data_IF_999691293174
#
_entry.id   IF_999691293174
#
_cell.length_a   1.000
_cell.length_b   1.000
_cell.length_c   1.000
_cell.angle_alpha   90.00
_cell.angle_beta   90.00
_cell.angle_gamma   90.00
#
_symmetry.space_group_name_H-M   'P 1'
#
loop_
_entity.id
_entity.type
_entity.pdbx_description
1 polymer ?
#
# COMPACT_ATOMS: atom_id res chain seq x y z
N UNK A 1 -26.64 -2.02 33.63
CA UNK A 1 -26.95 -1.55 32.22
C UNK A 1 -26.21 -0.29 32.04
N UNK A 2 -24.48 -0.55 31.71
CA UNK A 2 -23.97 0.51 31.48
C UNK A 2 -24.34 1.75 30.54
N UNK A 3 -25.07 3.07 30.41
CA UNK A 3 -25.17 3.51 29.57
C UNK A 3 -24.13 4.02 28.39
N UNK A 4 -24.00 3.62 27.61
CA UNK A 4 -23.00 3.33 26.21
C UNK A 4 -23.31 5.18 25.86
N UNK A 5 -22.52 6.21 26.66
CA UNK A 5 -22.43 7.60 26.32
C UNK A 5 -21.76 7.53 24.56
N UNK A 6 -22.99 7.59 23.42
CA UNK A 6 -22.81 7.91 22.59
C UNK A 6 -22.04 9.11 22.30
N UNK A 7 -21.02 9.19 21.31
CA UNK A 7 -20.52 10.36 21.06
C UNK A 7 -21.84 11.12 19.98
N UNK A 8 -21.69 12.15 19.97
CA UNK A 8 -22.67 13.56 19.56
C UNK A 8 -22.87 13.34 18.18
N UNK A 9 -23.09 13.61 17.40
CA UNK A 9 -23.45 13.68 15.79
C UNK A 9 -22.70 14.75 15.61
N UNK A 10 -21.93 15.06 14.45
CA UNK A 10 -20.74 16.44 13.61
C UNK A 10 -21.41 16.85 12.67
N UNK A 11 -20.65 17.61 12.18
CA UNK A 11 -21.14 18.32 10.99
C UNK A 11 -20.72 17.74 10.12
N UNK A 12 -19.43 17.13 10.04
CA UNK A 12 -18.56 16.40 9.05
C UNK A 12 -19.30 15.13 8.99
N UNK A 13 -20.18 14.52 9.78
CA UNK A 13 -20.42 12.92 9.06
C UNK A 13 -21.91 13.67 8.69
N UNK A 14 -22.38 14.57 9.09
CA UNK A 14 -23.58 15.69 8.11
C UNK A 14 -23.46 15.77 6.77
N UNK A 15 -22.11 16.35 6.36
CA UNK A 15 -21.21 16.51 5.59
C UNK A 15 -21.06 15.32 4.54
N UNK A 16 -20.72 13.95 4.98
CA UNK A 16 -20.14 12.73 4.15
C UNK A 16 -21.45 12.58 3.89
N UNK A 17 -22.82 11.96 5.17
CA UNK A 17 -24.15 12.00 3.99
C UNK A 17 -24.43 12.65 3.00
N UNK A 18 -24.30 13.80 3.03
CA UNK A 18 -24.91 14.64 1.39
C UNK A 18 -23.70 14.31 0.90
N UNK A 19 -22.20 14.49 1.03
CA UNK A 19 -21.58 14.24 -0.01
C UNK A 19 -22.03 13.12 -0.93
N UNK A 20 -22.00 12.21 -0.32
CA UNK A 20 -22.14 10.86 -0.94
C UNK A 20 -23.50 10.15 -1.45
N UNK A 21 -24.96 10.73 -0.82
CA UNK A 21 -25.72 11.04 -0.80
C UNK A 21 -26.55 9.94 -0.28
N UNK A 22 -26.28 8.97 0.82
CA UNK A 22 -26.68 7.75 1.26
C UNK A 22 -28.06 8.72 2.54
N UNK A 23 -27.62 10.08 2.65
CA UNK A 23 -29.01 10.56 3.78
C UNK A 23 -28.96 11.73 3.51
N UNK A 24 -30.55 12.45 3.07
CA UNK A 24 -30.87 13.41 3.00
C UNK A 24 -30.89 14.51 4.42
N UNK A 25 -29.73 15.26 4.95
CA UNK A 25 -29.40 15.98 6.09
C UNK A 25 -29.36 17.85 5.76
N UNK A 26 -30.45 17.94 4.49
CA UNK A 26 -30.94 19.24 4.21
C UNK A 26 -31.68 19.85 5.67
N UNK A 27 -32.08 19.32 6.13
CA UNK A 27 -32.44 19.56 8.01
C UNK A 27 -32.12 20.31 8.72
N UNK A 28 -30.53 19.95 8.55
CA UNK A 28 -29.66 20.25 9.58
C UNK A 28 -28.94 21.77 9.20
N UNK A 29 -29.04 22.69 8.52
CA UNK A 29 -28.48 23.59 7.95
C UNK A 29 -27.09 23.34 7.04
N UNK A 30 -27.81 22.50 5.62
CA UNK A 30 -26.54 22.23 5.07
C UNK A 30 -25.85 23.30 4.37
N UNK A 31 -24.61 22.88 4.72
CA UNK A 31 -23.51 23.49 3.82
C UNK A 31 -23.58 23.19 2.42
N UNK A 32 -23.40 24.17 1.69
CA UNK A 32 -23.33 24.32 0.33
C UNK A 32 -22.17 23.08 -0.26
N UNK A 33 -22.54 21.85 -0.18
CA UNK A 33 -21.28 21.32 -0.83
C UNK A 33 -21.36 20.90 -2.32
N UNK A 34 -21.89 21.95 -3.37
CA UNK A 34 -21.78 21.70 -4.41
C UNK A 34 -23.22 21.28 -5.31
N UNK A 35 -22.92 21.14 -6.68
CA UNK A 35 -23.97 20.66 -7.49
C UNK A 35 -23.86 19.24 -7.28
N UNK A 36 -25.29 18.44 -7.80
CA UNK A 36 -25.34 16.58 -7.35
C UNK A 36 -24.61 16.50 -8.64
N UNK A 37 -24.19 15.42 -9.04
CA UNK A 37 -24.12 14.15 -10.36
C UNK A 37 -25.37 14.23 -10.99
N UNK A 38 -25.71 14.09 -12.22
CA UNK A 38 -26.76 14.14 -12.90
C UNK A 38 -26.95 12.80 -12.56
N UNK A 39 -28.51 12.79 -11.87
CA UNK A 39 -29.02 11.01 -11.95
C UNK A 39 -28.50 10.23 -10.88
N UNK A 40 -27.69 11.38 -9.63
CA UNK A 40 -27.45 10.68 -8.24
C UNK A 40 -27.39 11.86 -7.24
N UNK A 41 -27.59 11.30 -5.90
CA UNK A 41 -27.62 12.33 -4.79
C UNK A 41 -26.26 12.73 -4.78
N UNK A 42 -25.22 11.92 -5.10
CA UNK A 42 -24.14 12.18 -4.51
C UNK A 42 -23.19 13.84 -5.28
N UNK A 43 -22.53 14.29 -4.87
CA UNK A 43 -21.56 15.45 -5.22
C UNK A 43 -20.90 15.68 -6.42
N UNK A 44 -20.97 16.41 -7.00
CA UNK A 44 -20.00 16.45 -8.25
C UNK A 44 -18.68 17.34 -7.88
N UNK A 45 -18.18 16.69 -6.93
CA UNK A 45 -17.01 17.46 -6.44
C UNK A 45 -15.98 16.52 -6.56
N UNK A 46 -14.25 17.70 -6.48
CA UNK A 46 -12.71 16.99 -6.38
C UNK A 46 -12.75 16.69 -4.38
N UNK A 47 -12.79 15.30 -3.84
CA UNK A 47 -12.51 15.25 -2.55
C UNK A 47 -10.67 15.25 -2.48
N UNK A 48 -9.99 16.23 -1.77
CA UNK A 48 -8.34 16.24 -2.36
C UNK A 48 -8.04 16.13 -0.14
N UNK A 49 -7.58 14.89 -0.18
CA UNK A 49 -6.64 14.49 0.71
C UNK A 49 -5.55 15.50 1.06
N UNK A 50 -5.04 16.38 1.91
CA UNK A 50 -4.00 16.81 2.23
C UNK A 50 -3.02 16.71 3.61
N UNK A 51 -2.02 16.42 3.73
CA UNK A 51 -1.09 16.09 4.70
C UNK A 51 -0.07 16.82 4.50
N UNK A 52 0.36 17.77 5.52
CA UNK A 52 1.80 18.40 5.74
C UNK A 52 2.97 17.53 6.70
N UNK A 53 3.93 17.39 6.10
CA UNK A 53 4.88 16.89 7.45
C UNK A 53 6.41 17.86 7.15
N UNK A 54 6.64 18.46 8.44
CA UNK A 54 7.52 19.18 8.68
C UNK A 54 8.26 18.83 9.64
N UNK A 55 9.63 19.03 8.95
CA UNK A 55 10.67 17.91 10.15
C UNK A 55 11.02 19.39 10.93
N UNK A 56 10.82 20.36 10.94
CA UNK A 56 11.32 22.38 11.74
C UNK A 56 10.09 22.86 12.91
N UNK A 57 8.71 21.73 12.54
CA UNK A 57 7.83 22.42 13.37
C UNK A 57 6.77 23.47 12.38
N UNK A 58 5.65 23.54 12.81
CA UNK A 58 4.76 23.97 11.99
C UNK A 58 4.21 26.08 12.75
N UNK A 59 5.44 26.12 13.64
CA UNK A 59 5.25 27.38 14.24
C UNK A 59 6.15 28.47 13.01
N UNK A 60 7.21 27.98 12.58
CA UNK A 60 7.48 29.22 11.22
C UNK A 60 8.90 28.36 10.45
N UNK A 61 8.55 28.61 9.18
CA UNK A 61 9.46 28.37 8.26
C UNK A 61 10.90 28.67 8.48
N UNK A 62 11.34 28.16 8.50
CA UNK A 62 12.97 28.32 8.42
C UNK A 62 13.59 28.86 7.00
N UNK A 63 14.82 29.37 7.27
CA UNK A 63 15.52 30.38 5.80
C UNK A 63 15.31 28.62 4.58
N UNK A 64 16.04 27.52 5.21
CA UNK A 64 15.85 26.67 4.39
C UNK A 64 15.01 25.31 4.53
N UNK A 65 13.80 25.47 4.66
CA UNK A 65 12.48 24.49 4.73
C UNK A 65 13.18 23.13 4.49
N UNK A 66 12.55 22.09 5.61
CA UNK A 66 12.53 20.91 4.72
C UNK A 66 11.17 20.35 5.46
N UNK A 67 10.45 20.38 4.35
CA UNK A 67 9.00 19.53 4.24
C UNK A 67 8.53 18.69 3.17
N UNK A 68 7.44 17.92 3.52
CA UNK A 68 6.82 17.53 2.48
C UNK A 68 5.55 17.91 2.23
N UNK A 69 4.72 17.95 1.40
CA UNK A 69 3.19 17.98 1.12
C UNK A 69 2.67 16.95 0.70
N UNK A 70 1.60 15.93 0.72
CA UNK A 70 0.82 15.12 -0.30
C UNK A 70 -0.22 16.01 -0.46
N UNK A 71 -0.64 15.58 -1.70
CA UNK A 71 -1.77 15.89 -1.91
C UNK A 71 -2.75 14.60 -2.52
N UNK A 72 -3.67 14.16 -2.53
CA UNK A 72 -4.52 12.86 -2.97
C UNK A 72 -5.52 13.67 -3.44
N UNK A 73 -6.14 12.81 -4.26
CA UNK A 73 -7.40 13.57 -5.12
C UNK A 73 -8.19 12.48 -5.74
N UNK A 74 -9.67 12.21 -5.10
CA UNK A 74 -10.97 11.41 -5.36
C UNK A 74 -11.71 12.39 -6.15
N UNK A 75 -11.72 12.07 -7.70
CA UNK A 75 -13.17 12.43 -8.56
C UNK A 75 -14.26 11.49 -7.41
N UNK A 76 -15.18 12.33 -7.74
CA UNK A 76 -17.05 11.45 -6.98
C UNK A 76 -17.48 11.22 -8.67
N UNK A 77 -17.03 11.67 -9.67
CA UNK A 77 -17.87 11.04 -11.17
C UNK A 77 -16.96 9.71 -11.59
N UNK A 78 -15.99 9.31 -10.74
CA UNK A 78 -14.96 8.14 -10.85
C UNK A 78 -15.99 7.27 -9.81
N UNK A 79 -15.96 7.35 -8.76
CA UNK A 79 -16.75 6.76 -8.03
C UNK A 79 -18.21 6.22 -8.32
N UNK A 80 -18.45 7.30 -9.05
CA UNK A 80 -20.34 6.84 -9.89
C UNK A 80 -20.19 6.26 -10.64
N UNK A 81 -19.23 6.40 -11.42
CA UNK A 81 -19.23 5.52 -12.62
C UNK A 81 -18.55 3.67 -12.27
N UNK A 82 -17.37 3.99 -11.29
CA UNK A 82 -17.53 2.30 -10.23
C UNK A 82 -18.40 1.88 -9.76
N UNK A 83 -19.48 2.71 -9.30
CA UNK A 83 -20.72 1.98 -8.39
C UNK A 83 -22.22 1.54 -9.63
N UNK A 84 -22.02 2.35 -10.87
CA UNK A 84 -22.84 2.41 -11.77
C UNK A 84 -22.32 0.86 -12.88
N UNK A 85 -21.03 0.70 -13.26
CA UNK A 85 -20.11 0.15 -14.09
C UNK A 85 -19.90 -1.34 -13.66
N UNK A 86 -19.49 -1.39 -12.57
CA UNK A 86 -18.45 -2.22 -11.72
C UNK A 86 -17.16 -1.68 -11.86
N UNK A 87 -15.91 -2.80 -11.14
CA UNK A 87 -15.30 -2.52 -10.54
C UNK A 87 -14.23 -2.83 -11.84
N UNK A 88 -14.27 -3.72 -12.69
CA UNK A 88 -13.49 -4.61 -13.67
C UNK A 88 -13.10 -3.90 -14.47
N UNK A 89 -13.08 -2.79 -14.96
CA UNK A 89 -12.49 -1.57 -16.26
C UNK A 89 -11.61 -0.73 -15.34
N UNK A 90 -11.62 -0.66 -14.08
CA UNK A 90 -10.32 -0.21 -13.66
C UNK A 90 -9.18 -0.01 -13.00
N UNK A 91 -7.99 0.17 -13.07
CA UNK A 91 -6.71 -0.30 -11.93
C UNK A 91 -7.08 1.10 -10.65
N UNK A 92 -6.88 0.26 -9.22
CA UNK A 92 -6.75 1.24 -8.20
C UNK A 92 -6.14 2.35 -8.54
N UNK A 93 -4.81 2.30 -8.98
CA UNK A 93 -4.50 3.82 -9.26
C UNK A 93 -5.31 4.76 -10.17
N UNK A 94 -5.55 4.13 -11.13
CA UNK A 94 -6.94 5.26 -11.77
C UNK A 94 -7.96 5.71 -11.07
N UNK A 95 -8.22 5.50 -9.41
CA UNK A 95 -9.44 5.94 -8.41
C UNK A 95 -9.21 6.75 -7.92
N UNK A 96 -7.86 6.75 -7.19
CA UNK A 96 -6.78 7.54 -6.45
C UNK A 96 -5.98 8.24 -6.91
N UNK A 97 -5.84 9.64 -7.32
CA UNK A 97 -4.52 10.39 -8.05
C UNK A 97 -3.81 10.69 -6.43
N UNK A 98 -2.16 10.26 -6.40
CA UNK A 98 -1.61 10.90 -5.00
C UNK A 98 -0.72 11.76 -5.76
N UNK A 99 -0.13 12.85 -5.11
CA UNK A 99 1.10 13.81 -5.65
C UNK A 99 1.77 13.74 -4.14
N UNK A 100 3.15 13.75 -4.11
CA UNK A 100 4.14 14.31 -3.05
C UNK A 100 5.06 15.49 -3.31
N UNK A 101 4.93 16.83 -2.80
CA UNK A 101 5.93 18.09 -3.24
C UNK A 101 6.92 18.01 -2.40
N UNK A 102 8.17 17.86 -2.30
CA UNK A 102 8.87 17.85 -1.34
C UNK A 102 9.78 19.46 -1.22
N UNK A 103 10.45 19.84 -0.65
CA UNK A 103 11.15 21.27 -0.28
C UNK A 103 12.02 20.57 0.53
N UNK A 104 13.69 21.42 0.26
CA UNK A 104 14.64 21.08 0.62
C UNK A 104 15.84 20.41 -0.28
N UNK A 105 16.95 20.25 0.83
CA UNK A 105 18.41 19.60 -0.28
C UNK A 105 17.76 18.51 -0.79
N UNK A 106 19.00 17.92 -1.63
CA UNK A 106 19.21 16.75 -3.14
C UNK A 106 19.23 15.41 -1.89
N UNK A 107 19.49 15.37 -0.81
CA UNK A 107 19.10 14.35 0.04
C UNK A 107 18.28 13.93 0.59
N UNK A 108 17.52 15.41 0.81
CA UNK A 108 16.42 15.10 1.61
C UNK A 108 15.20 14.76 0.86
N UNK A 109 15.39 15.16 -0.57
CA UNK A 109 14.51 15.05 -2.09
C UNK A 109 14.70 13.53 -1.70
N UNK A 110 15.87 13.03 -2.15
CA UNK A 110 15.83 11.19 -2.44
C UNK A 110 15.33 10.82 -1.54
N UNK A 111 15.61 10.77 0.19
CA UNK A 111 15.10 10.05 1.22
C UNK A 111 13.57 10.13 0.94
N UNK A 112 12.72 11.20 0.87
CA UNK A 112 11.68 11.91 0.85
C UNK A 112 10.41 10.54 -0.06
N UNK A 113 11.57 10.56 -1.45
CA UNK A 113 11.25 9.99 -2.72
C UNK A 113 11.09 8.35 -3.03
N UNK A 114 11.52 7.88 -1.54
CA UNK A 114 12.04 6.98 -1.85
C UNK A 114 10.76 6.10 -0.84
N UNK A 115 9.87 7.02 0.15
CA UNK A 115 8.59 5.90 1.37
C UNK A 115 8.04 6.61 -0.17
N UNK A 116 7.63 7.30 -0.55
CA UNK A 116 6.10 7.67 -1.22
C UNK A 116 5.74 6.57 -2.16
N UNK A 117 4.56 5.85 -1.52
CA UNK A 117 4.53 4.43 -2.66
C UNK A 117 3.26 4.73 -3.54
N UNK A 118 2.46 5.89 -3.74
CA UNK A 118 1.19 6.03 -4.88
C UNK A 118 1.08 6.57 -5.83
N UNK A 119 2.89 7.22 -6.47
CA UNK A 119 3.02 7.91 -7.27
C UNK A 119 4.37 8.28 -7.30
N UNK A 120 4.77 9.70 -8.38
CA UNK A 120 5.86 10.06 -8.02
C UNK A 120 6.27 11.22 -7.11
N UNK A 121 7.16 11.60 -6.78
CA UNK A 121 7.64 12.50 -5.58
C UNK A 121 8.46 13.51 -6.56
N UNK A 122 7.78 14.97 -6.07
CA UNK A 122 9.02 16.18 -6.86
C UNK A 122 9.27 16.94 -6.16
N UNK A 123 10.67 17.15 -6.66
CA UNK A 123 10.92 18.26 -5.72
C UNK A 123 11.33 19.17 -6.12
N UNK A 124 10.80 20.29 -5.58
CA UNK A 124 10.18 21.83 -5.21
C UNK A 124 10.87 22.55 -5.22
N UNK A 125 11.31 24.01 -6.04
CA UNK A 125 11.72 25.36 -5.17
C UNK A 125 10.43 25.47 -4.24
N UNK A 126 11.01 26.16 -2.63
CA UNK A 126 9.81 26.42 -2.32
C UNK A 126 9.61 27.88 -2.67
N UNK A 127 10.19 28.79 -3.80
CA UNK A 127 8.87 30.19 -4.11
C UNK A 127 7.41 29.53 -5.40
N UNK A 128 8.37 27.69 -5.66
CA UNK A 128 7.08 27.48 -6.59
C UNK A 128 6.15 26.30 -6.05
N UNK A 129 6.20 25.80 -4.70
CA UNK A 129 5.14 24.71 -3.79
C UNK A 129 3.84 25.20 -4.24
N UNK A 130 3.78 26.71 -3.55
CA UNK A 130 1.91 27.26 -3.92
C UNK A 130 1.45 27.17 -4.73
N UNK A 131 2.35 27.77 -6.13
CA UNK A 131 1.83 27.60 -7.67
C UNK A 131 1.53 25.92 -7.63
N UNK A 132 2.34 25.08 -7.84
CA UNK A 132 2.33 23.52 -7.55
C UNK A 132 1.13 22.93 -6.97
N UNK A 133 0.66 23.54 -5.63
CA UNK A 133 -0.46 22.85 -5.08
C UNK A 133 -1.91 23.27 -5.38
N UNK A 134 -1.78 24.56 -5.68
CA UNK A 134 -2.82 25.45 -5.87
C UNK A 134 -3.55 25.31 -7.19
N UNK A 135 -2.49 25.13 -8.18
CA UNK A 135 -3.18 24.54 -9.95
C UNK A 135 -3.32 23.02 -9.92
N UNK A 136 -2.81 22.38 -9.09
CA UNK A 136 -3.49 20.82 -9.03
C UNK A 136 -4.97 20.68 -8.19
N UNK A 137 -4.99 21.52 -6.85
CA UNK A 137 -6.31 21.87 -6.48
C UNK A 137 -7.15 22.37 -7.20
N UNK A 138 -7.43 23.53 -7.95
CA UNK A 138 -8.13 24.05 -8.80
C UNK A 138 -8.14 23.37 -10.32
N UNK A 139 -7.72 22.58 -10.59
CA UNK A 139 -7.63 21.87 -11.95
C UNK A 139 -8.91 21.49 -12.15
N UNK A 140 -9.23 21.67 -13.59
CA UNK A 140 -10.48 22.04 -14.36
C UNK A 140 -11.67 22.83 -13.58
N UNK A 141 -11.36 24.10 -13.01
CA UNK A 141 -12.60 24.49 -12.36
C UNK A 141 -13.39 24.02 -11.30
N UNK A 142 -13.23 22.74 -10.86
CA UNK A 142 -14.14 22.00 -10.39
C UNK A 142 -14.21 22.49 -8.60
N UNK A 143 -15.59 22.41 -8.16
CA UNK A 143 -15.55 22.57 -6.65
C UNK A 143 -14.88 21.06 -6.15
N UNK A 144 -14.08 21.59 -4.99
CA UNK A 144 -13.51 20.54 -3.42
C UNK A 144 -13.72 20.97 -2.06
N UNK A 145 -13.71 19.83 -2.20
CA UNK A 145 -13.58 19.50 -0.84
C UNK A 145 -12.09 19.09 0.10
N UNK A 146 -11.29 19.71 1.10
CA UNK A 146 -10.63 19.43 2.08
C UNK A 146 -10.61 17.91 2.76
N UNK A 147 -10.04 17.36 3.06
CA UNK A 147 -9.45 16.17 3.54
C UNK A 147 -8.59 15.82 4.30
N UNK A 148 -8.84 16.42 6.28
CA UNK A 148 -7.44 16.24 6.51
C UNK A 148 -7.39 14.99 7.32
N UNK A 149 -6.80 14.36 8.32
CA UNK A 149 -6.42 13.48 9.59
C UNK A 149 -5.72 14.78 10.57
N UNK A 150 -6.59 15.17 11.28
CA UNK A 150 -6.06 16.25 12.17
C UNK A 150 -5.88 17.83 11.25
N UNK A 151 -6.90 18.65 11.19
CA UNK A 151 -6.75 19.72 10.59
C UNK A 151 -5.38 20.73 10.89
N UNK A 152 -5.72 20.85 12.03
CA UNK A 152 -5.32 22.21 12.48
C UNK A 152 -3.48 22.57 12.02
N UNK A 153 -2.70 21.53 12.30
CA UNK A 153 -1.05 21.95 11.66
C UNK A 153 -1.02 22.24 10.27
N UNK A 154 -1.49 20.87 9.79
CA UNK A 154 -1.61 21.31 7.97
C UNK A 154 -2.13 22.43 7.62
N UNK A 155 -2.98 23.46 8.09
CA UNK A 155 -3.51 24.51 8.05
C UNK A 155 -2.68 25.64 8.11
N UNK A 156 -2.33 25.37 9.17
CA UNK A 156 -1.16 26.30 9.74
C UNK A 156 -0.15 26.57 8.71
N UNK A 157 0.20 25.50 8.22
CA UNK A 157 1.36 25.21 7.24
C UNK A 157 1.18 25.87 6.21
N UNK A 158 -0.36 25.57 5.65
CA UNK A 158 -0.69 26.11 4.40
C UNK A 158 -0.64 27.42 4.64
N UNK A 159 -1.02 28.21 5.62
CA UNK A 159 -1.52 29.73 5.82
C UNK A 159 0.01 30.05 5.70
N UNK A 160 1.43 29.62 6.33
CA UNK A 160 2.65 30.11 6.31
C UNK A 160 3.14 30.05 5.29
N UNK A 161 2.90 28.95 4.03
CA UNK A 161 3.45 28.85 2.95
C UNK A 161 2.43 29.95 1.68
N UNK A 162 1.47 30.53 2.33
CA UNK A 162 0.63 31.47 1.74
C UNK A 162 -0.59 30.92 0.13
N UNK A 163 -0.60 29.42 0.82
CA UNK A 163 -1.47 28.55 0.24
C UNK A 163 -2.96 28.42 0.16
N UNK A 164 -3.79 29.06 -0.45
CA UNK A 164 -5.11 29.22 -0.17
C UNK A 164 -5.74 28.34 -1.50
N UNK A 165 -6.39 27.31 -0.99
CA UNK A 165 -6.86 26.15 -1.93
C UNK A 165 -8.37 26.49 -2.00
N UNK A 166 -9.15 27.32 -0.97
CA UNK A 166 -10.58 28.00 -0.97
C UNK A 166 -11.50 27.02 -1.57
N UNK A 167 -11.82 25.80 -0.02
CA UNK A 167 -12.65 24.69 -0.71
C UNK A 167 -14.28 25.17 -0.48
N UNK A 168 -14.76 24.06 -0.77
CA UNK A 168 -16.77 24.31 -0.16
C UNK A 168 -16.81 23.92 1.35
N UNK A 169 -15.56 22.59 1.71
CA UNK A 169 -15.92 22.17 2.95
C UNK A 169 -14.51 21.81 3.43
N UNK A 170 -14.34 21.80 4.90
CA UNK A 170 -13.25 21.19 5.68
C UNK A 170 -13.79 19.41 5.84
N UNK A 171 -13.32 18.47 5.76
CA UNK A 171 -13.48 17.02 6.69
C UNK A 171 -12.22 16.66 7.28
N UNK A 172 -12.28 16.64 8.77
CA UNK A 172 -11.65 16.47 9.28
C UNK A 172 -11.43 14.88 10.12
N UNK A 173 -11.18 13.78 9.29
CA UNK A 173 -11.40 12.47 9.70
C UNK A 173 -11.25 12.40 11.35
N UNK A 174 -10.27 12.84 11.84
CA UNK A 174 -10.38 12.48 13.67
C UNK A 174 -12.00 12.72 14.07
N UNK A 175 -12.38 13.81 13.69
CA UNK A 175 -13.69 14.26 13.84
C UNK A 175 -14.91 13.50 13.68
N UNK A 176 -14.54 13.41 12.23
CA UNK A 176 -15.86 12.51 11.54
C UNK A 176 -15.86 11.15 12.20
N UNK A 177 -14.56 10.62 12.40
CA UNK A 177 -14.53 9.27 12.81
C UNK A 177 -15.15 8.90 14.33
N UNK A 178 -15.07 10.02 15.36
CA UNK A 178 -15.56 10.17 16.54
C UNK A 178 -17.21 9.63 16.84
N UNK A 179 -17.91 10.02 15.78
CA UNK A 179 -19.08 9.63 15.89
C UNK A 179 -19.66 8.17 15.25
N UNK A 180 -19.70 7.22 14.16
CA UNK A 180 -19.32 5.99 13.74
C UNK A 180 -18.51 4.95 14.55
N UNK A 181 -17.30 5.45 15.02
CA UNK A 181 -16.79 4.95 16.20
C UNK A 181 -17.10 4.78 17.89
N UNK A 182 -17.95 5.67 18.32
CA UNK A 182 -18.54 5.91 19.14
C UNK A 182 -17.46 5.99 20.15
N UNK A 183 -16.53 7.06 19.73
CA UNK A 183 -15.04 7.16 20.09
C UNK A 183 -15.48 8.94 21.21
N UNK A 184 -14.42 8.07 22.71
CA UNK A 184 -14.57 9.81 23.19
C UNK A 184 -13.25 10.63 23.04
N UNK A 185 -12.16 9.80 22.13
CA UNK A 185 -10.89 10.14 22.10
C UNK A 185 -10.41 10.73 20.49
N UNK A 186 -9.25 10.96 20.09
CA UNK A 186 -8.79 11.28 18.69
C UNK A 186 -7.90 10.13 18.34
N UNK A 187 -8.04 9.28 17.46
CA UNK A 187 -7.02 8.46 16.42
C UNK A 187 -6.39 9.16 16.16
N UNK A 188 -4.99 8.65 16.27
CA UNK A 188 -3.66 8.94 15.16
C UNK A 188 -4.33 7.54 13.75
N UNK A 189 -3.60 8.31 12.81
CA UNK A 189 -3.65 7.64 11.35
C UNK A 189 -3.41 6.15 11.24
N UNK A 190 -2.19 5.36 12.33
CA UNK A 190 -1.59 4.78 12.24
C UNK A 190 -3.50 3.64 13.05
N UNK A 191 -3.64 3.81 14.18
CA UNK A 191 -4.96 2.96 14.93
C UNK A 191 -6.13 3.19 13.69
N UNK A 192 -6.35 4.12 13.25
CA UNK A 192 -7.59 4.33 12.10
C UNK A 192 -7.54 3.73 10.95
N UNK A 193 -6.36 3.18 10.43
CA UNK A 193 -5.62 2.33 9.30
C UNK A 193 -6.30 1.18 9.95
N UNK A 194 -5.94 0.69 10.97
CA UNK A 194 -5.83 -0.75 12.06
C UNK A 194 -7.58 -0.54 12.10
N UNK A 195 -7.89 -0.07 12.32
CA UNK A 195 -9.66 -0.27 13.12
C UNK A 195 -10.18 -0.76 11.44
N UNK A 196 -10.51 -0.30 10.34
CA UNK A 196 -10.87 -0.48 9.22
C UNK A 196 -10.06 -1.55 8.18
N UNK A 197 -9.26 -1.89 8.98
CA UNK A 197 -8.57 -3.07 8.14
C UNK A 197 -7.76 -2.62 6.93
N UNK A 198 -7.47 -1.36 6.58
CA UNK A 198 -6.53 -0.53 5.40
C UNK A 198 -5.46 -1.06 5.12
N UNK A 199 -4.43 -1.44 4.43
CA UNK A 199 -3.52 -2.09 4.55
C UNK A 199 -2.39 -0.83 4.28
N UNK A 200 -1.87 -0.22 4.87
CA UNK A 200 -0.80 0.66 4.89
C UNK A 200 0.95 0.16 5.34
N UNK A 201 1.73 1.06 4.77
CA UNK A 201 3.22 1.07 5.07
C UNK A 201 3.69 2.46 4.32
N UNK A 202 5.26 2.94 5.07
CA UNK A 202 5.45 4.25 4.90
C UNK A 202 4.79 5.54 5.16
N UNK A 203 4.26 5.21 6.39
CA UNK A 203 3.50 6.96 7.04
C UNK A 203 4.52 7.26 7.44
N UNK A 204 4.44 8.65 7.69
CA UNK A 204 5.40 9.99 7.61
C UNK A 204 5.69 10.13 6.20
N UNK A 205 5.31 10.04 5.07
CA UNK A 205 5.27 10.54 4.32
C UNK A 205 3.69 11.13 3.79
N UNK A 206 3.94 12.36 4.03
CA UNK A 206 2.78 13.32 3.67
C UNK A 206 1.87 12.89 2.09
N UNK A 207 2.45 12.58 1.29
CA UNK A 207 1.41 12.11 0.14
C UNK A 207 0.92 10.90 0.28
N UNK A 208 1.69 9.65 1.42
CA UNK A 208 0.86 8.25 1.58
C UNK A 208 -0.05 8.96 3.07
N UNK A 209 0.18 9.65 3.51
CA UNK A 209 -1.16 10.37 4.91
C UNK A 209 -2.54 10.48 4.13
N UNK A 210 -2.19 11.65 3.29
CA UNK A 210 -3.05 12.03 2.44
C UNK A 210 -3.88 11.22 1.46
N UNK A 211 -3.10 9.92 1.06
CA UNK A 211 -3.57 8.91 0.98
C UNK A 211 -4.97 8.14 1.13
N UNK A 212 -4.04 7.75 2.62
CA UNK A 212 -4.49 7.05 3.70
C UNK A 212 -5.54 8.12 4.26
N UNK A 213 -5.66 9.41 4.29
CA UNK A 213 -6.74 10.20 4.96
C UNK A 213 -8.43 10.06 4.03
N UNK A 214 -7.63 10.14 2.62
CA UNK A 214 -9.05 9.35 1.98
C UNK A 214 -9.66 8.42 1.86
N UNK A 215 -8.56 6.89 2.05
CA UNK A 215 -9.61 5.99 2.17
C UNK A 215 -9.87 5.89 3.71
N UNK A 216 -9.79 6.30 4.80
CA UNK A 216 -10.36 6.58 5.97
C UNK A 216 -11.69 7.15 5.47
N UNK A 217 -11.56 8.18 4.95
CA UNK A 217 -12.68 8.80 4.75
C UNK A 217 -13.82 7.88 4.31
N UNK A 218 -13.46 7.09 3.15
CA UNK A 218 -14.22 6.30 2.89
C UNK A 218 -14.94 4.81 3.75
N UNK A 219 -14.13 4.49 4.61
CA UNK A 219 -14.40 4.11 5.67
C UNK A 219 -15.23 4.28 6.58
N UNK A 220 -15.34 5.50 7.12
CA UNK A 220 -16.41 6.24 7.68
C UNK A 220 -17.42 6.44 7.21
N UNK A 221 -17.44 6.63 6.08
CA UNK A 221 -18.87 6.87 5.08
C UNK A 221 -19.35 5.24 5.67
N UNK A 222 -19.11 4.20 5.37
CA UNK A 222 -19.23 2.39 4.97
C UNK A 222 -19.29 2.54 6.75
N UNK A 223 -19.07 2.58 7.39
CA UNK A 223 -19.25 2.26 9.20
C UNK A 223 -20.57 3.18 9.32
N UNK A 224 -20.32 4.53 8.88
CA UNK A 224 -21.73 5.44 9.31
C UNK A 224 -23.17 4.28 8.68
N UNK A 225 -22.86 4.92 7.36
CA UNK A 225 -23.97 3.70 6.60
C UNK A 225 -24.99 2.25 7.01
N UNK A 226 -23.56 1.64 7.75
CA UNK A 226 -24.09 0.77 7.91
C UNK A 226 -25.16 0.46 9.57
N UNK A 227 -24.95 1.55 10.03
CA UNK A 227 -25.20 2.09 11.39
C UNK A 227 -26.83 2.32 11.62
N UNK A 228 -27.23 2.95 10.17
CA UNK A 228 -28.36 3.78 9.56
C UNK A 228 -29.08 2.57 8.60
N UNK A 229 -30.58 2.32 8.99
CA UNK A 229 -31.37 1.45 8.43
C UNK A 229 -31.40 1.74 7.02
N UNK A 230 -30.63 2.02 5.76
CA UNK A 230 -30.20 2.55 4.80
C UNK A 230 -31.01 1.16 3.68
N UNK A 231 -32.00 2.24 2.17
CA UNK A 231 -31.71 1.36 1.11
C UNK A 231 -31.13 0.18 0.22
N UNK A 232 -31.52 -0.63 -0.23
CA UNK A 232 -30.63 -1.66 -0.57
C UNK A 232 -29.70 -1.13 -1.83
N UNK A 233 -29.89 0.30 -2.72
CA UNK A 233 -28.95 0.42 -3.78
C UNK A 233 -27.49 1.41 -2.80
N UNK A 234 -28.03 1.90 -1.37
CA UNK A 234 -26.72 2.12 -0.05
C UNK A 234 -25.79 0.92 -0.64
N UNK A 235 -26.09 -0.60 -0.67
CA UNK A 235 -25.20 -1.48 -0.40
C UNK A 235 -23.61 -1.36 -1.33
N UNK A 236 -24.28 -0.59 -2.84
CA UNK A 236 -23.51 -1.29 -3.89
C UNK A 236 -22.62 0.36 -3.97
N UNK A 237 -23.03 1.42 -2.99
CA UNK A 237 -21.76 2.51 -2.91
C UNK A 237 -21.08 2.16 -1.61
N UNK A 238 -21.67 1.15 -0.66
CA UNK A 238 -20.73 0.99 0.68
C UNK A 238 -19.53 -0.46 0.18
N UNK A 239 -20.07 -1.24 -0.35
CA UNK A 239 -19.37 -2.33 -1.54
C UNK A 239 -18.40 -2.16 -2.04
N UNK A 240 -18.78 -0.89 -2.76
CA UNK A 240 -17.34 0.21 -3.35
C UNK A 240 -16.38 0.95 -2.59
N UNK A 241 -17.00 1.42 -1.77
CA UNK A 241 -16.39 2.45 -1.15
C UNK A 241 -15.22 1.40 0.07
N UNK A 242 -15.48 0.40 0.44
CA UNK A 242 -14.91 -0.65 1.09
C UNK A 242 -14.35 -1.09 -0.03
N UNK A 243 -14.30 -1.39 -1.20
CA UNK A 243 -13.13 -2.21 -1.69
C UNK A 243 -12.13 -0.93 -2.39
N UNK A 244 -12.35 0.13 -2.54
CA UNK A 244 -11.34 0.90 -2.63
C UNK A 244 -10.71 1.31 -1.64
N UNK A 245 -11.24 1.64 -0.37
CA UNK A 245 -10.31 1.55 1.03
C UNK A 245 -8.93 0.30 1.32
N UNK A 246 -9.85 -0.79 1.27
CA UNK A 246 -8.88 -1.85 1.09
C UNK A 246 -8.53 -2.54 0.39
N UNK A 247 -8.39 -1.76 -0.60
CA UNK A 247 -7.50 -1.91 -2.01
C UNK A 247 -6.10 -2.28 -1.85
N UNK A 248 -5.58 -3.25 -2.52
CA UNK A 248 -4.01 -3.62 -2.22
C UNK A 248 -3.20 -2.11 -2.20
N UNK A 249 -2.22 -2.18 -1.55
CA UNK A 249 -1.11 -0.87 -1.39
C UNK A 249 0.16 -1.97 -2.09
N UNK A 250 1.12 -0.67 -3.19
CA UNK A 250 2.06 -0.85 -3.75
C UNK A 250 2.82 -1.24 -2.71
N UNK A 251 4.02 -2.47 -3.36
CA UNK A 251 4.70 -3.06 -2.63
C UNK A 251 6.01 -1.67 -2.50
N UNK A 252 6.63 -2.03 -1.69
CA UNK A 252 7.66 -1.10 -0.93
C UNK A 252 8.86 -1.91 -0.98
N UNK A 253 10.01 -0.66 -1.41
CA UNK A 253 11.47 -0.76 -2.15
C UNK A 253 12.03 -1.95 -1.28
N UNK A 254 11.75 -1.91 0.46
CA UNK A 254 12.15 -3.17 1.07
C UNK A 254 11.62 -4.47 1.44
N UNK A 255 10.53 -4.41 1.03
CA UNK A 255 9.14 -5.90 0.67
C UNK A 255 9.91 -6.32 -0.97
N UNK A 256 10.35 -5.47 -1.95
CA UNK A 256 11.25 -6.07 -3.21
C UNK A 256 12.16 -6.44 -2.88
N UNK A 257 13.06 -6.22 -2.04
CA UNK A 257 14.31 -6.74 -1.34
C UNK A 257 14.28 -7.98 -1.12
N UNK A 258 12.99 -7.99 0.01
CA UNK A 258 13.08 -8.89 0.74
C UNK A 258 12.50 -10.50 0.11
N UNK A 259 11.93 -9.96 -0.52
CA UNK A 259 11.22 -10.87 -1.58
C UNK A 259 12.12 -11.46 -2.48
N UNK A 260 13.25 -10.81 -3.26
CA UNK A 260 14.24 -10.84 -3.69
C UNK A 260 15.30 -11.87 -2.91
N UNK A 261 15.59 -11.64 -1.67
CA UNK A 261 16.53 -12.61 -0.73
C UNK A 261 16.18 -13.85 -0.72
N UNK A 262 14.68 -13.73 0.07
CA UNK A 262 13.82 -14.76 -0.02
C UNK A 262 14.03 -15.92 -0.98
N UNK A 263 13.52 -15.67 -2.14
CA UNK A 263 13.43 -15.95 -3.46
C UNK A 263 15.05 -16.88 -4.03
N UNK A 264 16.22 -15.92 -3.48
CA UNK A 264 17.79 -16.45 -3.93
C UNK A 264 17.79 -17.91 -2.59
N UNK A 265 17.35 -17.36 -1.37
CA UNK A 265 17.31 -18.45 -0.49
C UNK A 265 16.52 -19.57 -0.78
N UNK A 266 15.10 -19.46 -1.27
CA UNK A 266 14.50 -21.07 -1.82
C UNK A 266 15.31 -21.25 -2.95
N UNK A 267 15.89 -20.83 -3.45
CA UNK A 267 16.62 -21.26 -4.71
C UNK A 267 18.06 -22.05 -4.44
N UNK A 268 18.89 -21.56 -3.55
CA UNK A 268 19.59 -22.15 -3.02
C UNK A 268 19.36 -23.11 -1.95
N UNK A 269 18.25 -23.42 -1.28
CA UNK A 269 18.29 -24.89 -1.03
C UNK A 269 17.61 -25.65 -1.70
N UNK A 270 16.70 -25.44 -2.71
CA UNK A 270 16.37 -26.59 -3.60
C UNK A 270 17.63 -27.27 -4.33
N UNK A 271 18.66 -26.04 -5.11
CA UNK A 271 19.81 -26.51 -5.42
C UNK A 271 20.91 -27.68 -4.69
N UNK A 272 20.80 -27.35 -3.24
CA UNK A 272 21.57 -28.59 -2.15
C UNK A 272 20.61 -29.36 -1.83
N UNK A 273 19.36 -29.36 -2.01
CA UNK A 273 18.80 -30.75 -2.04
C UNK A 273 18.76 -31.37 -3.57
N UNK A 274 18.73 -31.52 -4.91
CA UNK A 274 18.49 -31.49 -5.52
C UNK A 274 20.08 -32.27 -5.73
N UNK A 275 21.01 -31.60 -5.09
CA UNK A 275 22.64 -32.05 -5.27
C UNK A 275 22.81 -33.41 -4.27
N UNK A 276 22.11 -33.09 -3.33
CA UNK A 276 22.04 -33.98 -2.08
C UNK A 276 21.08 -35.58 -2.61
N UNK A 277 19.85 -35.21 -3.30
CA UNK A 277 19.47 -36.34 -3.87
C UNK A 277 19.80 -37.19 -4.76
N UNK A 278 20.89 -36.05 -5.69
CA UNK A 278 21.58 -36.89 -6.91
C UNK A 278 22.63 -37.56 -6.55
N UNK A 279 23.71 -36.82 -5.13
CA UNK A 279 24.49 -38.00 -4.28
C UNK A 279 23.89 -39.16 -4.05
N UNK A 280 22.42 -39.18 -3.28
CA UNK A 280 22.07 -40.53 -2.72
C UNK A 280 22.01 -41.49 -3.89
N UNK A 281 20.72 -41.53 -4.84
CA UNK A 281 20.78 -41.75 -5.96
C UNK A 281 22.04 -42.54 -6.94
N UNK A 282 23.35 -41.62 -6.93
CA UNK A 282 24.44 -42.04 -7.19
C UNK A 282 25.24 -43.48 -6.39
N UNK A 283 24.68 -43.10 -5.09
CA UNK A 283 25.35 -43.90 -3.77
C UNK A 283 24.45 -45.34 -4.17
N UNK A 284 22.91 -45.08 -4.10
CA UNK A 284 21.89 -46.50 -3.91
C UNK A 284 22.58 -47.19 -5.46
N UNK A 285 23.07 -46.42 -6.38
CA UNK A 285 22.93 -47.52 -7.70
C UNK A 285 24.36 -48.17 -7.27
N UNK A 286 25.21 -47.73 -7.02
CA UNK A 286 26.72 -48.56 -6.62
C UNK A 286 26.26 -49.62 -5.30
N UNK A 287 25.47 -49.49 -4.71
CA UNK A 287 24.91 -50.55 -3.91
C UNK A 287 24.19 -51.14 -4.32
N UNK A 288 23.61 -51.59 -5.34
CA UNK A 288 22.38 -52.22 -6.32
C UNK A 288 23.90 -53.12 -7.37
N UNK A 289 24.75 -52.05 -8.15
CA UNK A 289 25.67 -52.86 -8.89
C UNK A 289 26.33 -54.00 -8.41
N UNK A 290 26.82 -53.62 -6.71
CA UNK A 290 27.74 -54.31 -5.86
C UNK A 290 26.98 -55.60 -5.40
N UNK A 291 25.66 -55.71 -5.36
CA UNK A 291 24.84 -56.53 -4.71
C UNK A 291 24.28 -57.55 -5.40
N UNK A 292 24.14 -56.66 -6.66
CA UNK A 292 24.05 -57.84 -8.38
C UNK A 292 25.17 -58.32 -8.59
N UNK A 293 26.51 -57.75 -8.46
CA UNK A 293 28.08 -59.03 -8.67
C UNK A 293 28.14 -59.61 -7.56
N UNK A 294 27.86 -59.77 -6.07
CA UNK A 294 27.62 -60.66 -5.70
C UNK A 294 26.54 -61.83 -5.85
N UNK A 295 25.55 -61.45 -6.33
CA UNK A 295 24.28 -62.52 -6.64
C UNK A 295 24.98 -63.32 -7.90
N UNK A 296 25.90 -62.30 -8.87
CA UNK A 296 26.23 -63.13 -10.17
C UNK A 296 27.07 -64.26 -9.91
N UNK A 297 28.48 -63.72 -8.56
CA UNK A 297 29.53 -64.63 -8.65
C UNK A 297 29.81 -65.43 -7.55
N UNK A 298 28.67 -65.33 -6.87
CA UNK A 298 27.91 -66.57 -6.00
C UNK A 298 27.24 -67.74 -6.93
N UNK A 299 27.20 -67.84 -7.74
CA UNK A 299 27.02 -69.32 -8.73
C UNK A 299 27.96 -69.44 -9.34
N UNK A 300 29.53 -69.18 -9.59
CA UNK A 300 30.26 -69.82 -10.26
C UNK A 300 31.07 -70.38 -8.55
N UNK A 301 30.23 -71.45 -8.44
CA UNK A 301 31.13 -72.99 -7.92
C UNK A 301 32.83 -72.84 -8.38
N UNK A 302 33.51 -73.01 -7.44
CA UNK A 302 35.04 -73.63 -8.24
C UNK A 302 34.48 -74.81 -8.32
N UNK A 303 34.43 -75.11 -10.17
CA UNK A 303 35.10 -77.02 -10.77
C UNK A 303 36.45 -76.75 -9.95
N UNK A 304 36.65 -77.56 -9.42
CA UNK A 304 38.26 -78.28 -9.51
C UNK A 304 38.68 -78.11 -11.01
N UNK A 305 39.80 -78.35 -10.88
CA UNK A 305 41.06 -79.24 -12.02
C UNK A 305 41.31 -78.04 -13.08
N UNK A 306 42.42 -77.52 -13.14
CA UNK A 306 43.39 -78.08 -14.60
C UNK A 306 44.79 -77.23 -13.95
N UNK A 307 45.76 -77.49 -13.96
CA UNK A 307 46.88 -77.67 -13.99
C UNK A 307 47.24 -77.97 -15.78
N UNK A 308 48.61 -76.84 -15.86
CA UNK A 308 49.33 -77.22 -16.94
C UNK A 308 50.50 -76.14 -16.58
N UNK A 309 51.53 -76.95 -16.03
CA UNK A 309 52.71 -76.00 -15.66
C UNK A 309 53.18 -75.63 -16.92
N UNK A 310 54.29 -74.71 -17.42
CA UNK A 310 55.44 -74.68 -17.72
C UNK A 310 56.54 -73.46 -17.37
N UNK A 311 57.64 -74.02 -17.31
CA UNK A 311 58.86 -74.20 -16.89
C UNK A 311 59.75 -72.84 -17.40
N UNK A 312 60.08 -71.71 -16.51
CA UNK A 312 61.48 -71.45 -16.28
C UNK A 312 61.76 -70.70 -17.63
N UNK A 313 62.48 -70.05 -18.00
CA UNK A 313 63.69 -69.25 -17.09
C UNK A 313 64.23 -67.91 -18.70
N UNK A 314 65.58 -67.08 -18.04
CA UNK A 314 65.18 -65.84 -17.86
C UNK A 314 66.16 -64.96 -18.25
N UNK A 315 66.01 -63.59 -18.87
CA UNK A 315 66.95 -62.64 -19.19
C UNK A 315 66.07 -61.15 -19.64
N UNK A 316 66.91 -59.91 -19.19
CA UNK A 316 67.84 -59.52 -19.40
C UNK A 316 67.51 -58.17 -18.32
N UNK A 317 68.36 -57.53 -17.58
CA UNK A 317 68.32 -56.05 -17.23
C UNK A 317 68.69 -55.57 -18.05
N UNK A 318 68.19 -54.18 -18.45
CA UNK A 318 68.89 -53.21 -18.88
C UNK A 318 68.29 -51.55 -18.48
N UNK A 319 68.80 -51.17 -17.32
CA UNK A 319 68.19 -49.59 -17.13
C UNK A 319 68.52 -48.62 -18.08
N UNK A 320 67.83 -47.63 -17.70
CA UNK A 320 67.04 -46.45 -18.76
C UNK A 320 68.18 -45.59 -18.93
N UNK A 321 67.94 -44.53 -19.63
CA UNK A 321 68.39 -43.07 -19.54
C UNK A 321 67.50 -41.76 -19.85
N UNK A 322 67.10 -40.90 -18.85
CA UNK A 322 66.31 -39.36 -19.66
C UNK A 322 64.54 -39.48 -19.79
#
# INVERSE_FOLDING_TARGET
>A
MTSLVRSPLRDEILAIRQLFGYSDTSVHGASNLGATLPNSSMKDVLLIGIDIDTYQGYEHLSIDPQLHIGVSILDTRVLYHLIHEGLDSMRETDILESYQFVVGDSKYCKRASRKFMFGKSQSVPLGEVKTQVESLVRRQGRDNILVFHGDHCDRKALSNLDIQLQPLYIIDNIKAAQYPLGLLYRLGLEAMLDTFDIPYANLHAAGNDAHYALRSLLMIAVIDGQQMELEPTSNDLFATFSAIARSARPTTAGEKVAAFEESRRQIKVEKTARHKARRAARTERRRQERDAWIETDGQCSPTEDAWIADMRTPATLSSPPF
#
